data_IF_203848611739
#
_entry.id   IF_203848611739
#
_cell.length_a   1.000
_cell.length_b   1.000
_cell.length_c   1.000
_cell.angle_alpha   90.00
_cell.angle_beta   90.00
_cell.angle_gamma   90.00
#
_symmetry.space_group_name_H-M   'P 1'
#
loop_
_entity.id
_entity.type
_entity.pdbx_description
1 polymer ?
#
# COMPACT_ATOMS: atom_id res chain seq x y z
N UNK A 1 -0.25 -12.32 17.46
CA UNK A 1 0.77 -11.56 17.57
C UNK A 1 0.85 -11.19 19.09
N UNK A 2 1.98 -11.51 19.56
CA UNK A 2 2.32 -10.40 20.51
C UNK A 2 3.35 -8.98 20.64
N UNK A 3 2.73 -7.72 20.77
CA UNK A 3 3.33 -6.53 20.96
C UNK A 3 3.59 -6.39 22.32
N UNK A 4 4.88 -5.88 22.46
CA UNK A 4 5.26 -5.57 24.49
C UNK A 4 5.44 -4.05 23.58
N UNK A 5 5.13 -3.35 25.27
CA UNK A 5 5.47 -1.94 25.36
C UNK A 5 6.77 -1.22 25.18
N UNK A 6 7.45 -2.56 26.01
CA UNK A 6 8.83 -2.19 26.00
C UNK A 6 10.11 -2.96 24.69
N UNK A 7 9.48 -3.52 24.00
CA UNK A 7 10.15 -3.53 22.27
C UNK A 7 9.17 -2.57 21.54
N UNK A 8 9.87 -1.61 22.12
CA UNK A 8 9.18 0.09 20.84
C UNK A 8 11.03 0.42 20.25
N UNK A 9 10.57 0.24 19.08
CA UNK A 9 11.47 0.39 17.80
C UNK A 9 12.09 2.00 17.27
N UNK A 10 10.96 2.52 17.56
CA UNK A 10 11.22 4.07 17.32
C UNK A 10 9.93 5.10 17.77
N UNK A 11 9.88 6.71 17.93
CA UNK A 11 8.84 6.91 17.93
C UNK A 11 8.60 8.00 17.26
N UNK A 12 7.57 8.08 16.40
CA UNK A 12 7.37 9.25 15.18
C UNK A 12 6.53 9.74 15.24
N UNK A 13 6.03 11.48 14.69
CA UNK A 13 4.89 12.24 15.05
C UNK A 13 4.31 11.75 13.67
N UNK A 14 3.16 12.28 14.10
CA UNK A 14 1.98 13.10 13.04
C UNK A 14 2.50 13.89 12.19
N UNK A 15 3.21 13.73 11.31
CA UNK A 15 3.60 15.32 10.23
C UNK A 15 1.98 15.80 9.00
N UNK A 16 0.93 15.30 9.49
CA UNK A 16 0.57 15.57 8.60
C UNK A 16 -0.92 16.10 9.07
N UNK A 17 -0.98 15.67 9.75
CA UNK A 17 -2.72 16.00 10.59
C UNK A 17 -2.79 16.79 11.87
N UNK A 18 -2.59 16.04 12.80
CA UNK A 18 -2.59 15.97 14.56
C UNK A 18 -1.23 16.56 15.10
N UNK A 19 0.08 16.05 14.84
CA UNK A 19 1.25 16.51 15.39
C UNK A 19 1.19 15.35 16.44
N UNK A 20 0.25 14.48 16.55
CA UNK A 20 0.58 13.44 18.18
C UNK A 20 2.02 12.47 17.51
N UNK A 21 2.11 11.88 18.90
CA UNK A 21 3.56 11.26 18.59
C UNK A 21 3.32 9.56 18.91
N UNK A 22 3.12 8.67 18.10
CA UNK A 22 3.24 7.14 18.14
C UNK A 22 4.08 6.26 18.08
N UNK A 23 4.07 5.71 19.10
CA UNK A 23 5.23 4.31 19.33
C UNK A 23 4.71 3.80 18.49
N UNK A 24 6.37 2.71 17.71
CA UNK A 24 6.27 1.73 16.68
C UNK A 24 6.84 0.50 17.39
N UNK A 25 5.89 -0.50 17.78
CA UNK A 25 6.30 -1.40 18.46
C UNK A 25 6.90 -2.95 17.54
N UNK A 26 7.64 -3.50 17.87
CA UNK A 26 8.64 -4.78 17.07
C UNK A 26 7.94 -5.52 17.73
N UNK A 27 7.39 -6.87 16.67
CA UNK A 27 7.12 -7.92 17.09
C UNK A 27 8.57 -8.64 16.41
N UNK A 28 9.44 -8.89 17.18
CA UNK A 28 10.70 -9.93 16.84
C UNK A 28 10.34 -11.02 15.56
N UNK A 29 9.51 -11.60 16.26
CA UNK A 29 9.43 -13.10 15.56
C UNK A 29 8.81 -13.06 13.95
N UNK A 30 7.82 -12.23 13.76
CA UNK A 30 7.51 -11.48 12.57
C UNK A 30 7.97 -10.39 11.85
N UNK A 31 9.24 -9.74 12.33
CA UNK A 31 9.50 -8.31 11.67
C UNK A 31 8.44 -7.74 11.42
N UNK A 32 7.37 -7.69 12.55
CA UNK A 32 6.62 -6.90 12.11
C UNK A 32 6.46 -5.30 13.03
N UNK A 33 6.34 -3.63 12.79
CA UNK A 33 6.06 -3.06 13.70
C UNK A 33 4.38 -2.59 13.32
N UNK A 34 3.90 -2.43 15.05
CA UNK A 34 2.57 -1.41 15.19
C UNK A 34 2.66 -0.63 15.51
N UNK A 35 1.89 0.14 15.23
CA UNK A 35 1.45 1.53 15.76
C UNK A 35 0.89 1.73 16.80
N UNK A 36 1.54 2.18 18.50
CA UNK A 36 0.53 1.73 19.70
C UNK A 36 1.10 4.02 19.91
N UNK A 37 -0.15 3.79 21.01
CA UNK A 37 -1.38 3.27 20.50
C UNK A 37 -2.19 3.62 19.30
N UNK A 38 -2.97 2.47 18.07
CA UNK A 38 -3.96 2.44 17.48
C UNK A 38 -4.86 3.16 17.40
N UNK A 39 -5.12 4.23 16.91
CA UNK A 39 -6.60 4.94 16.97
C UNK A 39 -7.61 3.88 17.09
N UNK A 40 -8.87 4.57 17.49
CA UNK A 40 -10.18 3.46 17.59
C UNK A 40 -11.02 3.96 16.30
N UNK A 41 -11.77 2.99 15.70
CA UNK A 41 -11.98 2.83 14.31
C UNK A 41 -13.28 4.48 14.49
N UNK A 42 -14.12 5.02 15.31
CA UNK A 42 -14.34 6.19 15.43
C UNK A 42 -13.44 7.57 15.25
N UNK A 43 -12.17 7.25 15.58
CA UNK A 43 -10.97 8.34 15.37
C UNK A 43 -10.73 8.11 14.52
N UNK A 44 -10.29 7.03 14.10
CA UNK A 44 -9.53 6.83 12.82
C UNK A 44 -9.43 7.64 11.01
N UNK A 45 -11.13 7.68 11.62
CA UNK A 45 -11.48 9.13 10.39
C UNK A 45 -10.91 10.63 10.23
N UNK A 46 -10.31 10.67 11.41
CA UNK A 46 -10.01 12.16 11.51
C UNK A 46 -8.28 12.17 11.69
N UNK A 47 -8.11 11.25 11.01
CA UNK A 47 -6.55 11.56 10.39
C UNK A 47 -6.66 11.11 8.83
N UNK A 48 -7.87 11.40 8.38
CA UNK A 48 -8.02 11.29 6.32
C UNK A 48 -8.86 12.53 6.45
N UNK A 49 -8.66 13.12 7.04
CA UNK A 49 -9.37 14.89 6.98
C UNK A 49 -8.28 15.61 6.82
N UNK A 50 -8.34 15.69 5.27
CA UNK A 50 -6.50 16.32 4.93
C UNK A 50 -6.89 16.98 3.60
N UNK A 51 -6.75 18.27 3.12
CA UNK A 51 -7.02 18.69 2.45
C UNK A 51 -5.94 18.48 0.67
N UNK A 52 -5.00 17.48 1.38
CA UNK A 52 -3.88 16.87 0.18
C UNK A 52 -4.39 16.04 -0.26
N UNK A 53 -5.33 15.23 0.60
CA UNK A 53 -5.98 13.62 0.01
C UNK A 53 -7.10 13.46 -1.07
N UNK A 54 -7.55 15.13 -1.22
CA UNK A 54 -8.70 15.08 -1.93
C UNK A 54 -8.27 15.69 -3.07
N UNK A 55 -7.00 16.54 -3.30
CA UNK A 55 -6.77 16.98 -4.23
C UNK A 55 -6.21 16.31 -5.57
N UNK A 56 -6.22 14.92 -5.76
CA UNK A 56 -6.46 14.55 -6.93
C UNK A 56 -7.73 15.34 -8.25
N UNK A 57 -8.48 16.31 -7.81
CA UNK A 57 -9.67 16.50 -8.58
C UNK A 57 -8.86 17.62 -9.75
N UNK A 58 -9.43 17.52 -10.94
CA UNK A 58 -9.76 18.30 -12.09
C UNK A 58 -9.55 19.85 -11.42
N UNK A 59 -8.38 20.34 -11.62
CA UNK A 59 -7.72 21.91 -11.77
C UNK A 59 -6.98 21.98 -12.93
N UNK A 60 -6.93 23.00 -13.32
CA UNK A 60 -5.95 23.10 -15.12
C UNK A 60 -4.78 23.05 -15.02
N UNK A 61 -4.39 22.13 -15.77
CA UNK A 61 -3.99 21.57 -16.90
C UNK A 61 -2.34 21.88 -17.30
N UNK A 62 -1.57 21.74 -15.87
CA UNK A 62 -0.27 22.31 -15.76
C UNK A 62 0.59 21.38 -16.44
N UNK A 63 1.83 21.32 -16.84
CA UNK A 63 2.87 20.41 -17.30
C UNK A 63 3.36 19.52 -16.16
N UNK A 64 3.23 19.96 -14.83
CA UNK A 64 3.01 19.20 -13.74
C UNK A 64 2.19 18.31 -14.07
N UNK A 65 1.06 18.43 -13.71
CA UNK A 65 -0.41 17.21 -14.38
C UNK A 65 -0.14 16.68 -15.39
N UNK A 66 0.11 16.75 -16.49
CA UNK A 66 0.16 15.82 -17.62
C UNK A 66 1.29 14.78 -17.04
N UNK A 67 2.47 15.63 -16.44
CA UNK A 67 3.63 14.39 -16.02
C UNK A 67 3.13 13.71 -15.32
N UNK A 68 1.92 14.10 -14.10
CA UNK A 68 1.78 12.83 -13.11
C UNK A 68 0.67 12.07 -13.40
N UNK A 69 -0.45 12.53 -14.61
CA UNK A 69 -1.27 11.48 -15.61
C UNK A 69 -0.42 10.68 -16.78
N UNK A 70 0.85 11.14 -17.09
CA UNK A 70 1.72 10.29 -17.36
C UNK A 70 2.03 9.15 -16.67
N UNK A 71 2.69 9.12 -15.64
CA UNK A 71 3.05 8.85 -14.48
C UNK A 71 2.51 7.77 -13.97
N UNK A 72 1.11 8.06 -13.78
CA UNK A 72 -0.21 7.38 -13.42
C UNK A 72 -0.84 6.48 -14.10
N UNK A 73 -0.24 6.62 -15.84
CA UNK A 73 -0.88 5.76 -16.86
C UNK A 73 0.23 4.60 -17.15
N UNK A 74 1.55 5.32 -16.92
CA UNK A 74 2.21 4.33 -16.48
C UNK A 74 2.74 3.34 -15.31
N UNK A 75 2.14 3.66 -14.44
CA UNK A 75 1.99 2.64 -13.21
C UNK A 75 1.28 1.75 -13.39
N UNK A 76 -0.04 2.22 -13.81
CA UNK A 76 -1.45 1.48 -14.14
C UNK A 76 -0.94 0.49 -14.95
N UNK A 77 -0.27 0.77 -15.94
CA UNK A 77 -0.28 -0.36 -17.51
C UNK A 77 0.97 -1.35 -16.72
N UNK A 78 2.17 -1.06 -15.78
CA UNK A 78 3.30 -1.91 -15.60
C UNK A 78 2.47 -3.00 -14.48
N UNK A 79 1.23 -2.34 -13.25
CA UNK A 79 0.41 -3.22 -12.75
C UNK A 79 0.02 -4.18 -13.29
N UNK A 80 -0.89 -3.97 -14.76
CA UNK A 80 -1.49 -5.22 -15.24
C UNK A 80 -0.66 -5.65 -16.12
N UNK A 81 0.70 -4.97 -16.63
CA UNK A 81 1.76 -6.23 -17.18
C UNK A 81 2.11 -7.24 -15.82
N UNK A 82 2.21 -7.11 -14.80
CA UNK A 82 2.78 -7.87 -13.71
C UNK A 82 1.61 -8.55 -13.55
N UNK A 83 0.57 -8.37 -13.51
CA UNK A 83 -0.72 -9.28 -12.84
C UNK A 83 -0.70 -10.51 -14.30
N UNK A 84 -0.96 -9.68 -15.79
CA UNK A 84 -0.76 -10.91 -16.73
C UNK A 84 0.26 -11.61 -16.74
N UNK A 85 1.77 -11.51 -16.25
CA UNK A 85 2.92 -12.19 -15.79
C UNK A 85 2.37 -13.68 -15.34
N UNK A 86 1.89 -12.78 -13.54
CA UNK A 86 1.73 -14.21 -12.90
C UNK A 86 0.03 -15.06 -12.85
N UNK A 87 -0.67 -14.20 -13.88
CA UNK A 87 -2.04 -14.82 -14.07
C UNK A 87 -2.99 -14.48 -15.70
N UNK A 88 -1.80 -15.49 -16.64
CA UNK A 88 -2.37 -15.22 -17.86
C UNK A 88 -3.64 -15.33 -18.23
N UNK A 89 -4.14 -15.82 -18.35
CA UNK A 89 -5.53 -16.52 -18.50
C UNK A 89 -6.42 -15.12 -17.72
N UNK A 90 -7.35 -14.48 -18.59
CA UNK A 90 -8.19 -13.60 -18.18
C UNK A 90 -9.45 -14.19 -17.07
N UNK A 91 -9.95 -13.28 -16.21
CA UNK A 91 -10.81 -13.93 -14.93
C UNK A 91 -11.26 -12.65 -14.42
N UNK A 92 -11.49 -12.92 -13.05
CA UNK A 92 -12.18 -11.83 -12.08
C UNK A 92 -11.41 -11.27 -11.60
N UNK A 93 -10.94 -10.06 -11.53
CA UNK A 93 -10.17 -9.09 -10.54
C UNK A 93 -10.60 -8.80 -9.45
N UNK A 94 -10.35 -8.41 -8.13
CA UNK A 94 -10.64 -8.17 -6.91
C UNK A 94 -9.52 -6.58 -6.42
N UNK A 95 -10.19 -5.19 -6.23
CA UNK A 95 -8.53 -4.33 -6.08
C UNK A 95 -9.52 -3.77 -4.57
N UNK A 96 -8.32 -3.95 -3.73
CA UNK A 96 -9.08 -3.85 -2.57
C UNK A 96 -8.07 -2.31 -1.85
N UNK A 97 -9.08 -1.51 -1.59
CA UNK A 97 -8.94 -0.19 -1.65
C UNK A 97 -8.47 0.52 -3.15
N UNK A 98 -9.73 0.51 -4.35
CA UNK A 98 -9.76 0.59 -5.23
C UNK A 98 -9.32 2.07 -5.31
N UNK A 99 -10.02 2.96 -5.13
CA UNK A 99 -9.89 4.71 -4.91
C UNK A 99 -10.82 5.23 -6.15
N UNK A 100 -10.24 6.20 -7.02
CA UNK A 100 -11.03 6.42 -7.83
C UNK A 100 -11.31 5.59 -9.24
N UNK A 101 -10.72 4.13 -8.91
CA UNK A 101 -11.17 3.28 -10.10
C UNK A 101 -10.46 3.13 -11.34
N UNK A 102 -9.34 3.73 -11.10
CA UNK A 102 -8.38 3.83 -13.09
C UNK A 102 -7.94 2.83 -13.16
N UNK A 103 -7.53 1.84 -12.04
CA UNK A 103 -6.85 0.69 -12.18
C UNK A 103 -7.62 0.20 -13.11
N UNK A 104 -9.06 -0.28 -11.90
CA UNK A 104 -10.19 -1.33 -12.45
C UNK A 104 -10.86 -0.70 -13.83
N UNK A 105 -10.44 0.72 -14.32
CA UNK A 105 -11.19 0.83 -15.45
C UNK A 105 -10.41 0.60 -16.45
N UNK A 106 -8.94 0.23 -16.17
CA UNK A 106 -8.16 0.19 -17.26
C UNK A 106 -8.09 -1.27 -17.45
N UNK A 107 -8.06 -2.33 -16.28
CA UNK A 107 -8.27 -3.66 -15.72
C UNK A 107 -9.29 -4.04 -17.14
N UNK A 108 -10.47 -3.24 -16.61
CA UNK A 108 -11.80 -4.08 -17.37
C UNK A 108 -11.76 -3.49 -18.85
N UNK A 109 -10.91 -2.28 -19.13
CA UNK A 109 -10.74 -2.17 -21.10
C UNK A 109 -9.77 -2.97 -21.33
N UNK A 110 -8.58 -3.90 -20.69
CA UNK A 110 -8.26 -5.53 -20.85
C UNK A 110 -9.13 -6.92 -20.61
N UNK A 111 -10.45 -6.51 -20.81
CA UNK A 111 -11.01 -7.36 -20.68
C UNK A 111 -11.10 -8.31 -19.72
N UNK A 112 -10.72 -7.80 -18.64
CA UNK A 112 -10.52 -8.74 -16.59
C UNK A 112 -12.04 -8.22 -16.62
N UNK A 113 -13.22 -8.97 -15.85
CA UNK A 113 -13.83 -8.65 -14.74
C UNK A 113 -13.48 -8.15 -13.39
N UNK A 114 -14.23 -6.69 -13.36
CA UNK A 114 -13.68 -6.09 -12.06
C UNK A 114 -14.63 -5.59 -11.19
N UNK A 115 -14.03 -5.70 -9.70
CA UNK A 115 -14.76 -5.76 -8.94
C UNK A 115 -13.86 -4.31 -7.81
N UNK A 116 -14.22 -3.66 -7.13
CA UNK A 116 -13.60 -2.90 -6.22
C UNK A 116 -14.19 -2.75 -5.20
N UNK A 117 -13.03 -2.66 -4.32
CA UNK A 117 -13.63 -2.47 -2.16
C UNK A 117 -12.94 -1.09 -1.90
N UNK A 118 -13.83 0.13 -1.60
CA UNK A 118 -13.26 1.25 -1.40
C UNK A 118 -14.50 2.06 -0.32
N UNK A 119 -13.76 2.15 1.06
CA UNK A 119 -14.39 2.72 1.78
C UNK A 119 -14.78 4.06 1.76
N UNK A 120 -13.68 4.92 0.71
CA UNK A 120 -13.94 6.53 0.90
C UNK A 120 -14.67 6.67 -0.03
N UNK A 121 -16.68 6.93 0.07
CA UNK A 121 -17.37 7.29 -0.28
C UNK A 121 -17.74 8.40 -1.47
N UNK A 122 -16.81 9.58 -1.27
CA UNK A 122 -16.19 9.97 -2.51
C UNK A 122 -15.84 9.75 -3.19
N UNK A 123 -14.49 8.83 -3.19
CA UNK A 123 -13.66 8.18 -4.19
C UNK A 123 -14.51 7.14 -5.39
N UNK A 124 -15.25 6.53 -4.16
CA UNK A 124 -16.32 5.33 -4.61
C UNK A 124 -17.22 5.61 -5.65
N UNK A 125 -17.34 6.66 -5.31
CA UNK A 125 -18.45 7.83 -6.23
C UNK A 125 -18.24 8.48 -7.11
N UNK A 126 -16.86 8.64 -7.75
CA UNK A 126 -16.13 9.08 -8.79
C UNK A 126 -15.63 7.20 -9.57
N UNK A 127 -15.91 6.62 -8.99
CA UNK A 127 -15.39 5.30 -9.79
C UNK A 127 -16.78 4.61 -10.24
N UNK A 128 -18.01 4.81 -9.67
CA UNK A 128 -18.98 4.42 -9.60
C UNK A 128 -19.50 5.12 -11.17
N UNK A 129 -18.80 6.21 -11.18
CA UNK A 129 -19.95 7.52 -12.33
C UNK A 129 -18.53 6.73 -13.49
N UNK A 130 -17.41 5.81 -13.21
CA UNK A 130 -16.68 5.63 -14.70
C UNK A 130 -17.30 4.18 -15.08
N UNK A 131 -18.27 3.77 -14.39
CA UNK A 131 -18.45 2.32 -14.69
C UNK A 131 -17.64 0.94 -13.99
N UNK A 132 -17.61 1.56 -12.98
CA UNK A 132 -16.47 0.57 -12.22
C UNK A 132 -17.49 -0.32 -10.61
N UNK A 133 -17.62 -1.19 -10.82
CA UNK A 133 -18.71 -2.17 -9.43
C UNK A 133 -17.86 -2.42 -8.27
N UNK A 134 -18.38 -1.87 -7.59
CA UNK A 134 -18.06 -2.24 -6.28
C UNK A 134 -19.13 -2.91 -5.08
N UNK A 135 -18.21 -3.58 -4.67
CA UNK A 135 -18.79 -4.78 -3.69
C UNK A 135 -18.82 -3.69 -2.42
N UNK A 136 -19.67 -4.20 -1.16
CA UNK A 136 -19.68 -3.23 -0.25
C UNK A 136 -18.16 -3.48 0.77
N UNK A 137 -18.71 -4.56 0.83
CA UNK A 137 -17.07 -5.03 2.23
C UNK A 137 -16.82 -7.04 1.54
N UNK A 138 -15.86 -7.12 1.60
CA UNK A 138 -14.44 -8.01 1.23
C UNK A 138 -15.80 -9.61 1.66
N UNK A 139 -15.99 -9.20 3.05
CA UNK A 139 -16.91 -10.33 4.03
C UNK A 139 -18.36 -11.03 3.34
N UNK A 140 -18.96 -10.09 2.14
CA UNK A 140 -20.42 -10.63 1.91
C UNK A 140 -19.81 -10.84 0.29
N UNK A 141 -18.31 -11.50 0.30
CA UNK A 141 -17.84 -12.02 -1.36
C UNK A 141 -18.11 -13.21 -1.71
N UNK A 142 -18.43 -13.97 -1.90
CA UNK A 142 -18.08 -15.67 -2.47
C UNK A 142 -16.79 -16.39 -1.96
N UNK A 143 -16.53 -16.88 -1.60
CA UNK A 143 -15.40 -17.85 -0.95
C UNK A 143 -14.92 -18.36 -2.91
N UNK A 144 -13.56 -18.41 -2.88
CA UNK A 144 -13.08 -18.88 -4.35
C UNK A 144 -13.37 -18.35 -5.42
N UNK A 145 -13.62 -16.82 -5.61
CA UNK A 145 -14.34 -16.14 -6.30
C UNK A 145 -13.54 -15.36 -7.59
N UNK A 146 -12.67 -15.20 -6.88
CA UNK A 146 -11.45 -14.37 -7.64
C UNK A 146 -10.18 -14.49 -8.19
N UNK A 147 -9.73 -14.91 -9.36
CA UNK A 147 -8.51 -14.84 -10.64
C UNK A 147 -7.60 -14.16 -9.80
N UNK A 148 -7.35 -12.65 -9.52
CA UNK A 148 -6.37 -11.80 -9.32
C UNK A 148 -7.62 -10.86 -7.85
N UNK A 149 -6.55 -10.86 -6.25
CA UNK A 149 -6.90 -9.92 -5.65
C UNK A 149 -5.57 -8.49 -5.55
N UNK A 150 -5.87 -7.96 -5.76
CA UNK A 150 -4.77 -6.85 -5.54
C UNK A 150 -5.24 -6.07 -4.17
N UNK A 151 -4.00 -5.38 -3.20
CA UNK A 151 -3.77 -4.59 -2.42
C UNK A 151 -2.55 -3.21 -2.84
N UNK A 152 -2.93 -2.10 -3.29
CA UNK A 152 -1.89 -0.91 -3.85
C UNK A 152 -1.95 -0.22 -2.36
N UNK A 153 -0.86 -0.36 -1.39
CA UNK A 153 -0.63 0.62 -0.46
C UNK A 153 -2.13 0.22 0.65
N UNK A 154 -2.38 -0.63 1.00
CA UNK A 154 -3.69 -1.06 1.69
C UNK A 154 -3.43 -1.78 3.08
N UNK A 155 -3.06 -2.88 2.93
CA UNK A 155 -2.88 -3.81 4.19
C UNK A 155 -2.36 -2.83 4.91
N UNK A 156 -1.53 -1.96 4.90
CA UNK A 156 -0.49 -1.14 6.57
C UNK A 156 -1.85 -0.49 7.16
N UNK A 157 -3.01 -0.12 6.53
CA UNK A 157 -4.22 0.48 6.84
C UNK A 157 -5.54 -0.05 7.69
N UNK A 158 -4.98 -1.20 7.78
CA UNK A 158 -6.38 -2.61 7.99
C UNK A 158 -6.42 -2.36 9.86
N UNK A 159 -7.27 -2.76 9.99
CA UNK A 159 -7.64 -2.43 11.60
C UNK A 159 -6.91 -3.98 12.12
N UNK A 160 -7.36 -5.04 11.66
CA UNK A 160 -7.18 -6.17 11.51
C UNK A 160 -6.48 -7.07 10.90
N UNK A 161 -5.30 -7.03 10.66
CA UNK A 161 -3.89 -7.82 9.54
C UNK A 161 -4.00 -8.87 9.32
N UNK A 162 -4.68 -9.79 10.31
CA UNK A 162 -5.00 -11.30 10.57
C UNK A 162 -6.17 -11.86 10.38
N UNK A 163 -7.55 -10.67 10.39
CA UNK A 163 -8.61 -11.27 9.63
C UNK A 163 -7.99 -10.95 8.03
N UNK A 164 -7.65 -9.99 7.69
CA UNK A 164 -7.74 -9.39 6.35
C UNK A 164 -6.86 -10.63 5.53
N UNK A 165 -5.71 -11.06 5.95
CA UNK A 165 -4.94 -12.02 5.78
C UNK A 165 -5.99 -13.40 5.59
N UNK A 166 -6.63 -13.73 6.33
CA UNK A 166 -7.47 -15.01 6.06
C UNK A 166 -8.92 -14.43 4.99
N UNK A 167 -9.64 -13.25 5.48
CA UNK A 167 -10.68 -13.54 4.50
C UNK A 167 -9.76 -13.10 2.47
N UNK A 168 -8.49 -12.30 2.52
CA UNK A 168 -7.77 -12.69 1.05
C UNK A 168 -7.64 -14.16 0.73
N UNK A 169 -7.02 -14.82 1.51
CA UNK A 169 -7.21 -16.70 1.37
C UNK A 169 -8.58 -17.25 1.01
N UNK A 170 -9.91 -16.54 1.75
CA UNK A 170 -11.08 -17.21 1.29
C UNK A 170 -11.86 -16.88 0.09
N UNK A 171 -10.92 -15.51 -0.40
CA UNK A 171 -11.56 -14.90 -1.77
C UNK A 171 -10.90 -15.44 -2.93
N UNK A 172 -9.96 -15.58 -2.71
CA UNK A 172 -8.54 -16.27 -3.68
C UNK A 172 -9.15 -17.66 -4.27
N UNK A 173 -9.29 -17.86 -5.44
CA UNK A 173 -9.07 -19.32 -6.15
C UNK A 173 -8.12 -20.35 -5.71
N UNK A 174 -8.56 -21.27 -5.45
CA UNK A 174 -6.76 -22.22 -5.42
C UNK A 174 -5.92 -21.92 -6.78
N UNK A 175 -6.14 -21.13 -7.45
CA UNK A 175 -4.73 -20.98 -8.86
C UNK A 175 -4.94 -19.80 -8.83
N UNK A 176 -5.21 -19.14 -8.24
CA UNK A 176 -5.59 -17.30 -7.81
C UNK A 176 -4.02 -16.96 -7.54
N UNK A 177 -3.94 -15.36 -8.11
CA UNK A 177 -2.61 -14.43 -8.19
C UNK A 177 -3.09 -13.73 -6.74
N UNK A 178 -2.87 -13.55 -5.52
CA UNK A 178 -2.84 -11.93 -4.94
C UNK A 178 -1.43 -11.12 -4.63
N UNK A 179 -1.76 -10.38 -5.14
CA UNK A 179 -1.03 -9.06 -5.32
C UNK A 179 -0.68 -7.51 -4.38
N UNK A 180 0.21 -7.63 -3.65
CA UNK A 180 -0.04 -6.54 -2.21
C UNK A 180 1.24 -5.73 -2.81
N UNK A 181 0.99 -4.70 -2.71
CA UNK A 181 2.28 -3.47 -2.52
C UNK A 181 2.08 -2.94 -1.01
N UNK A 182 3.00 -2.68 -0.35
CA UNK A 182 3.40 -2.02 0.99
C UNK A 182 4.81 -1.33 0.86
N UNK A 183 4.92 -0.04 1.42
CA UNK A 183 6.08 0.28 2.53
C UNK A 183 7.07 -0.84 3.31
N UNK A 184 8.35 -0.72 2.81
CA UNK A 184 9.09 -1.37 3.67
C UNK A 184 10.03 -0.89 4.65
N UNK A 185 9.62 -0.75 5.84
CA UNK A 185 10.21 0.14 6.89
C UNK A 185 11.95 -0.21 7.10
N UNK A 186 12.44 -1.75 6.37
CA UNK A 186 13.94 -1.96 6.70
C UNK A 186 14.75 -1.44 4.97
N UNK A 187 13.91 -0.28 4.33
CA UNK A 187 15.06 0.34 2.99
C UNK A 187 15.94 1.19 3.71
N UNK A 188 16.49 1.27 2.59
CA UNK A 188 18.12 2.00 3.35
C UNK A 188 17.37 3.83 3.42
N UNK A 189 16.04 4.03 2.72
CA UNK A 189 15.36 5.44 3.20
C UNK A 189 14.74 5.48 4.02
N UNK A 190 14.00 4.40 4.90
CA UNK A 190 13.42 4.48 6.12
C UNK A 190 14.22 4.67 7.11
N UNK A 191 15.74 4.01 6.78
CA UNK A 191 17.31 3.77 7.92
C UNK A 191 17.69 5.44 8.01
N UNK A 192 17.38 6.20 6.81
CA UNK A 192 18.37 7.45 6.79
C UNK A 192 17.32 8.27 6.97
N UNK A 193 15.89 8.49 7.00
CA UNK A 193 15.19 9.57 7.60
C UNK A 193 14.90 9.27 8.98
N UNK A 194 14.77 8.14 9.25
CA UNK A 194 14.68 7.39 10.53
C UNK A 194 12.97 8.16 11.14
N UNK A 195 12.69 8.99 12.25
CA UNK A 195 11.95 9.55 12.52
C UNK A 195 10.77 10.39 11.59
N UNK A 196 11.65 10.59 10.49
CA UNK A 196 10.83 11.73 9.32
C UNK A 196 10.41 10.99 8.22
N UNK A 197 10.72 9.65 8.27
CA UNK A 197 10.63 8.76 7.27
C UNK A 197 9.02 8.74 6.82
N UNK A 198 8.41 9.44 6.09
CA UNK A 198 7.04 9.85 5.40
C UNK A 198 5.91 8.39 5.30
N UNK A 199 7.01 7.45 5.14
CA UNK A 199 6.27 6.06 4.94
C UNK A 199 5.70 5.17 6.27
N UNK A 200 6.29 5.41 7.52
CA UNK A 200 5.59 5.78 8.63
C UNK A 200 4.21 6.20 8.90
N UNK A 201 3.66 7.10 8.12
CA UNK A 201 2.61 7.98 8.01
C UNK A 201 1.43 7.27 8.96
N UNK A 202 2.08 7.51 11.18
CA UNK A 202 1.52 7.62 11.58
C UNK A 202 0.19 8.41 12.20
N UNK A 203 -1.11 8.15 12.72
CA UNK A 203 -1.41 6.74 12.71
C UNK A 203 -2.23 6.06 11.90
N UNK A 204 -2.12 6.88 10.40
CA UNK A 204 -2.88 6.03 9.52
C UNK A 204 -2.44 5.21 8.99
N UNK A 205 -1.16 4.70 8.90
CA UNK A 205 -0.62 3.42 8.51
C UNK A 205 -0.06 2.49 10.25
N UNK A 206 -1.36 1.52 10.27
CA UNK A 206 -1.48 0.52 11.50
C UNK A 206 0.03 -0.05 11.81
N UNK A 207 0.29 -0.67 10.74
CA UNK A 207 1.12 -1.37 10.31
C UNK A 207 2.26 -1.46 9.42
N UNK A 208 3.55 -1.86 10.18
CA UNK A 208 4.64 -1.25 9.19
C UNK A 208 5.51 -3.13 8.88
N UNK A 209 5.49 -3.24 7.35
CA UNK A 209 5.72 -4.51 7.19
C UNK A 209 7.23 -4.47 6.61
N UNK A 210 8.26 -5.83 7.10
CA UNK A 210 9.25 -6.32 6.16
C UNK A 210 9.20 -7.46 5.12
N UNK A 211 9.74 -7.92 4.52
CA UNK A 211 9.41 -9.60 3.56
C UNK A 211 8.98 -10.43 4.61
N UNK A 212 9.70 -10.50 5.38
CA UNK A 212 9.64 -11.76 6.88
C UNK A 212 8.12 -11.94 7.37
N UNK A 213 7.67 -10.49 7.77
CA UNK A 213 6.36 -10.26 8.29
C UNK A 213 5.28 -10.44 6.94
N UNK A 214 5.64 -10.27 5.67
CA UNK A 214 4.18 -10.67 4.71
C UNK A 214 4.51 -12.03 4.76
N UNK A 215 5.69 -13.15 4.73
CA UNK A 215 6.12 -14.17 4.33
C UNK A 215 5.17 -14.57 5.36
N UNK A 216 5.77 -14.60 6.66
CA UNK A 216 4.96 -15.55 8.00
C UNK A 216 3.40 -15.11 8.19
N UNK A 217 3.14 -14.05 7.42
CA UNK A 217 1.59 -13.88 8.03
C UNK A 217 1.03 -14.81 6.84
N UNK A 218 0.98 -14.66 5.56
CA UNK A 218 0.77 -15.55 4.53
C UNK A 218 1.01 -16.55 4.50
N UNK A 219 2.15 -17.63 5.17
CA UNK A 219 2.71 -18.83 5.47
C UNK A 219 1.94 -19.42 6.10
N UNK A 220 1.15 -18.70 7.31
CA UNK A 220 0.07 -19.70 8.47
C UNK A 220 -1.35 -19.80 7.49
N UNK A 221 -1.37 -19.06 6.24
CA UNK A 221 -2.99 -19.21 6.06
C UNK A 221 -2.18 -20.92 4.31
N UNK A 222 -1.25 -21.57 4.53
CA UNK A 222 -0.63 -21.64 3.56
C UNK A 222 -1.05 -21.10 1.96
N UNK A 223 -0.09 -20.08 2.21
CA UNK A 223 -0.08 -19.18 0.58
C UNK A 223 1.72 -18.82 1.19
N UNK A 224 2.06 -19.47 -0.29
CA UNK A 224 3.68 -18.78 -0.55
C UNK A 224 4.02 -17.81 -1.13
N UNK A 225 4.92 -17.19 -0.77
CA UNK A 225 5.54 -15.85 -1.72
C UNK A 225 6.17 -16.21 -3.56
N UNK A 226 5.26 -16.34 -4.16
CA UNK A 226 6.54 -16.60 -5.41
C UNK A 226 7.39 -15.74 -5.67
N UNK A 227 7.13 -14.27 -5.78
CA UNK A 227 7.91 -12.98 -6.23
C UNK A 227 8.13 -11.68 -5.16
N UNK A 228 9.05 -11.37 -5.08
CA UNK A 228 8.91 -9.97 -4.79
C UNK A 228 9.37 -9.02 -5.75
N UNK A 229 8.95 -7.76 -5.58
CA UNK A 229 9.25 -7.05 -6.81
C UNK A 229 9.65 -5.26 -6.00
N UNK A 230 9.94 -4.60 -7.01
CA UNK A 230 10.21 -3.16 -6.51
C UNK A 230 9.13 -2.15 -6.96
N UNK A 231 8.70 -1.31 -6.14
CA UNK A 231 8.56 0.02 -6.63
C UNK A 231 9.29 1.11 -6.61
N UNK A 232 9.69 1.28 -7.95
CA UNK A 232 10.85 2.48 -8.14
C UNK A 232 10.57 3.78 -7.89
N UNK A 233 9.39 4.15 -8.44
CA UNK A 233 8.93 5.14 -7.97
C UNK A 233 8.69 5.78 -6.71
N UNK A 234 8.29 4.76 -5.25
CA UNK A 234 8.04 5.04 -4.48
C UNK A 234 9.30 5.68 -3.61
N UNK A 235 10.11 5.13 -3.85
CA UNK A 235 11.38 5.76 -2.78
C UNK A 235 12.27 7.52 -3.05
N UNK A 236 11.39 7.28 -4.11
CA UNK A 236 12.01 8.99 -5.02
C UNK A 236 10.59 9.93 -4.33
N UNK A 237 9.40 9.79 -4.09
CA UNK A 237 8.15 10.00 -3.67
C UNK A 237 8.31 10.25 -1.82
N UNK A 238 8.30 8.71 -1.36
CA UNK A 238 8.78 8.93 -0.31
C UNK A 238 9.72 10.13 0.61
N UNK A 239 11.14 10.20 -0.34
CA UNK A 239 12.34 10.82 -0.12
C UNK A 239 11.95 12.42 0.39
N UNK A 240 11.08 12.59 -0.74
CA UNK A 240 10.55 13.71 -1.11
C UNK A 240 9.89 14.42 0.34
N UNK A 241 8.93 13.94 0.28
CA UNK A 241 7.61 13.90 1.67
C UNK A 241 8.45 13.99 2.74
N UNK A 242 9.52 12.61 2.83
CA UNK A 242 10.24 13.08 4.58
C UNK A 242 11.29 14.14 4.53
N UNK A 243 12.03 14.48 3.50
CA UNK A 243 12.01 15.74 3.47
C UNK A 243 11.64 16.90 4.06
N UNK A 244 10.42 16.87 3.49
CA UNK A 244 9.44 17.97 4.02
C UNK A 244 9.06 17.68 5.57
N UNK A 245 9.02 16.28 6.20
CA UNK A 245 8.65 16.45 7.46
C UNK A 245 9.84 16.72 8.16
N UNK A 246 11.16 16.69 7.74
CA UNK A 246 12.65 16.59 8.50
C UNK A 246 12.96 18.61 8.34
N UNK A 247 12.64 19.23 7.28
CA UNK A 247 12.97 20.31 7.57
C UNK A 247 12.13 21.66 7.14
N UNK A 248 11.07 21.00 7.06
CA UNK A 248 9.72 22.17 7.03
C UNK A 248 9.35 22.38 5.44
N UNK A 249 10.32 21.83 4.37
CA UNK A 249 10.13 22.06 3.61
C UNK A 249 10.83 20.98 1.89
N UNK A 250 10.09 20.93 0.66
CA UNK A 250 10.42 19.57 0.18
C UNK A 250 11.86 20.30 -0.77
N UNK A 251 12.91 19.21 -0.12
CA UNK A 251 14.13 19.61 -0.67
C UNK A 251 14.32 18.85 -2.34
N UNK A 252 14.03 19.01 -3.51
CA UNK A 252 13.94 18.28 -4.62
C UNK A 252 15.30 17.65 -4.42
N UNK A 253 16.09 18.41 -4.35
CA UNK A 253 17.58 17.69 -4.53
C UNK A 253 18.06 16.81 -4.05
N UNK A 254 17.66 16.88 -2.29
CA UNK A 254 18.26 15.79 -1.48
C UNK A 254 17.13 14.79 -1.55
N UNK A 255 16.01 14.59 -1.80
CA UNK A 255 14.88 13.63 -1.85
C UNK A 255 15.11 12.87 -2.86
N UNK A 256 15.37 13.51 -4.25
CA UNK A 256 15.77 12.82 -5.25
C UNK A 256 17.00 12.04 -5.31
N UNK A 257 18.04 12.76 -4.61
CA UNK A 257 19.45 11.71 -4.66
C UNK A 257 19.24 10.67 -3.66
N UNK A 258 18.22 10.93 -2.41
CA UNK A 258 18.16 9.96 -1.33
C UNK A 258 17.41 8.91 -1.61
N UNK A 259 16.64 9.02 -3.14
CA UNK A 259 15.47 8.15 -3.38
C UNK A 259 15.97 7.24 -4.34
N UNK A 260 17.13 7.88 -5.20
CA UNK A 260 18.23 7.21 -5.91
C UNK A 260 19.18 6.45 -5.41
N UNK A 261 19.75 6.47 -4.22
CA UNK A 261 20.59 5.35 -3.54
C UNK A 261 19.86 4.73 -2.97
N UNK A 262 18.41 5.09 -2.30
CA UNK A 262 17.66 3.69 -2.11
C UNK A 262 17.65 2.72 -2.67
N UNK A 263 16.83 3.00 -4.24
CA UNK A 263 16.92 2.03 -5.35
C UNK A 263 18.11 1.64 -5.55
N UNK A 264 18.95 1.86 -5.56
CA UNK A 264 20.64 1.53 -5.92
C UNK A 264 20.77 0.15 -4.90
N UNK A 265 20.96 0.97 -3.43
CA UNK A 265 20.93 -0.06 -2.50
C UNK A 265 19.91 -1.32 -2.11
N UNK A 266 19.05 -0.59 -2.57
CA UNK A 266 17.14 -2.15 -3.05
C UNK A 266 18.32 -3.09 -3.81
N UNK A 267 18.72 -2.72 -5.32
CA UNK A 267 19.76 -3.93 -6.23
C UNK A 267 20.09 -4.59 -5.50
N UNK A 268 21.09 -4.62 -4.44
CA UNK A 268 22.07 -5.11 -3.81
C UNK A 268 21.46 -5.50 -2.76
N UNK A 269 20.52 -5.19 -1.98
CA UNK A 269 19.94 -5.96 -1.07
C UNK A 269 18.81 -6.71 -0.10
N UNK A 270 18.18 -6.38 -1.78
CA UNK A 270 16.61 -6.52 -1.92
C UNK A 270 16.03 -6.09 -1.23
N UNK A 271 16.19 -4.58 -0.64
CA UNK A 271 15.23 -4.12 0.70
C UNK A 271 15.30 -2.50 -0.45
N UNK A 272 13.92 -2.32 -1.02
CA UNK A 272 13.35 -1.36 -1.74
C UNK A 272 12.23 -0.63 -0.45
N UNK A 273 11.97 0.75 -1.19
CA UNK A 273 11.57 1.68 -0.26
C UNK A 273 10.13 1.07 -0.03
N UNK A 274 9.34 0.43 -1.29
CA UNK A 274 8.12 -0.07 -1.06
C UNK A 274 8.50 -1.30 -1.68
N UNK A 275 7.85 -2.73 -2.01
CA UNK A 275 8.07 -4.29 -2.40
C UNK A 275 6.07 -4.17 -2.94
N UNK A 276 6.43 -4.87 -3.75
CA UNK A 276 5.58 -5.61 -4.40
C UNK A 276 5.23 -7.32 -4.24
N UNK A 277 4.88 -7.66 -3.50
CA UNK A 277 4.76 -9.03 -3.16
C UNK A 277 3.49 -9.57 -3.57
N UNK A 278 3.91 -10.87 -4.36
CA UNK A 278 3.13 -12.10 -5.66
C UNK A 278 2.80 -13.07 -4.78
N UNK A 279 1.98 -13.65 -4.25
CA UNK A 279 1.41 -14.71 -3.41
C UNK A 279 0.34 -15.59 -4.17
N UNK A 280 0.70 -16.97 -3.47
CA UNK A 280 -0.16 -17.62 -3.94
C UNK A 280 -0.55 -19.19 -3.23
N UNK A 281 -1.97 -19.86 -3.38
CA UNK A 281 -2.28 -21.07 -2.36
C UNK A 281 -0.47 -21.65 -2.52
N UNK A 282 -0.62 -22.68 -1.55
CA UNK A 282 -0.06 -24.04 -1.91
C UNK A 282 -0.48 -25.37 -2.08
#
# INVERSE_FOLDING_TARGET
MNFLEDHRFITVKDFSVSGESFSLLLNEEYQLLKTHPQPTLDRLGMYYEFDDYISHTDGKRTLFEKMYHFIKRRAIKNKLRLIEQHQPVKGKILDIGAGTGDFLLEAKNKNWETVGVEPNEKAKSIAINKGVLFADTIEKLESNSFDVITLWHVLEHVPDVAHQVAELKRLLKPSGTLIIAVPNFKSFDANYYKTFWAAYDVPRHLWHFSKTAIEKLFDKQNMNLVAVKPMWFDSYYVSLLSEKNKTGKMNFINGLAIGFVSNVVGIFKNEYSSHIYILKNK
#
